data_IF_894099010986
#
_entry.id   IF_894099010986
#
_cell.length_a   1.000
_cell.length_b   1.000
_cell.length_c   1.000
_cell.angle_alpha   90.00
_cell.angle_beta   90.00
_cell.angle_gamma   90.00
#
_symmetry.space_group_name_H-M   'P 1'
#
loop_
_entity.id
_entity.type
_entity.pdbx_description
1 polymer ?
#
# COMPACT_ATOMS: atom_id res chain seq x y z
N UNK A 1 20.92 -12.88 1.08
CA UNK A 1 22.21 -12.19 0.09
C UNK A 1 21.77 -11.96 -1.18
N UNK A 2 22.36 -10.86 -1.86
CA UNK A 2 22.46 -11.14 -3.12
C UNK A 2 21.79 -12.42 -4.22
N UNK A 3 21.96 -13.20 -3.85
CA UNK A 3 22.00 -14.49 -4.63
C UNK A 3 20.52 -15.01 -4.45
N UNK A 4 20.26 -15.24 -3.10
CA UNK A 4 18.79 -15.36 -2.49
C UNK A 4 18.08 -14.61 -3.35
N UNK A 5 18.05 -13.01 -3.40
CA UNK A 5 17.25 -12.04 -3.90
C UNK A 5 16.85 -12.37 -5.54
N UNK A 6 17.87 -12.64 -6.60
CA UNK A 6 18.33 -13.09 -7.80
C UNK A 6 17.33 -14.19 -8.12
N UNK A 7 17.35 -15.30 -7.14
CA UNK A 7 16.59 -16.49 -7.45
C UNK A 7 15.20 -16.11 -7.00
N UNK A 8 14.87 -15.64 -6.28
CA UNK A 8 13.48 -15.14 -5.40
C UNK A 8 12.79 -14.06 -7.10
N UNK A 9 14.02 -13.82 -7.96
CA UNK A 9 13.04 -12.23 -8.89
C UNK A 9 13.34 -13.46 -10.27
N UNK A 10 14.23 -14.33 -10.35
CA UNK A 10 13.81 -15.82 -11.04
C UNK A 10 13.08 -16.99 -11.28
N UNK A 11 12.76 -17.21 -9.66
CA UNK A 11 11.23 -18.32 -9.58
C UNK A 11 10.37 -17.26 -9.78
N UNK A 12 10.10 -16.10 -9.27
CA UNK A 12 8.89 -14.65 -9.93
C UNK A 12 8.40 -14.93 -11.41
N UNK A 13 9.72 -14.67 -11.76
CA UNK A 13 9.70 -14.48 -13.32
C UNK A 13 9.44 -15.78 -14.50
N UNK A 14 10.00 -16.72 -13.86
CA UNK A 14 9.06 -18.29 -14.10
C UNK A 14 7.88 -18.46 -13.67
N UNK A 15 7.02 -18.09 -13.03
CA UNK A 15 6.08 -17.83 -12.30
C UNK A 15 5.14 -17.57 -13.18
N UNK A 16 5.53 -16.31 -13.64
CA UNK A 16 4.91 -14.74 -14.85
C UNK A 16 4.56 -15.72 -16.08
N UNK A 17 6.07 -15.75 -16.67
CA UNK A 17 6.12 -16.40 -18.23
C UNK A 17 4.94 -18.03 -17.41
N UNK A 18 4.68 -18.70 -17.14
CA UNK A 18 4.28 -19.84 -16.89
C UNK A 18 2.81 -19.30 -16.93
N UNK A 19 2.25 -18.29 -16.07
CA UNK A 19 0.63 -18.01 -16.16
C UNK A 19 0.79 -17.30 -17.90
N UNK A 20 1.52 -16.59 -17.98
CA UNK A 20 1.27 -15.56 -19.45
C UNK A 20 0.96 -16.82 -20.36
N UNK A 21 1.59 -17.79 -20.40
CA UNK A 21 1.62 -18.91 -21.28
C UNK A 21 0.34 -19.98 -20.89
N UNK A 22 -0.27 -20.24 -19.94
CA UNK A 22 -1.21 -20.51 -20.09
C UNK A 22 -2.22 -20.50 -20.15
N UNK A 23 -2.23 -18.59 -20.96
CA UNK A 23 -3.24 -18.24 -21.38
C UNK A 23 -4.50 -17.89 -20.21
N UNK A 24 -4.37 -18.44 -19.13
CA UNK A 24 -5.78 -18.13 -18.12
C UNK A 24 -6.42 -17.29 -17.71
N UNK A 25 -7.70 -17.12 -18.30
CA UNK A 25 -8.80 -15.97 -17.92
C UNK A 25 -8.20 -15.53 -16.41
N UNK A 26 -8.03 -14.10 -16.32
CA UNK A 26 -8.07 -13.68 -14.98
C UNK A 26 -8.97 -13.57 -14.14
N UNK A 27 -8.88 -13.51 -13.04
CA UNK A 27 -10.33 -13.35 -11.63
C UNK A 27 -11.11 -13.24 -12.71
N UNK A 28 -12.65 -13.09 -12.78
CA UNK A 28 -13.64 -13.23 -12.75
C UNK A 28 -13.88 -12.95 -14.67
N UNK A 29 -13.03 -14.19 -15.10
CA UNK A 29 -12.92 -14.43 -17.08
C UNK A 29 -12.29 -13.00 -17.74
N UNK A 30 -11.71 -12.16 -17.37
CA UNK A 30 -11.13 -11.01 -17.65
C UNK A 30 -10.01 -11.21 -17.96
N UNK A 31 -9.42 -11.15 -19.19
CA UNK A 31 -8.35 -11.06 -19.71
C UNK A 31 -6.87 -10.60 -19.18
N UNK A 32 -5.85 -11.78 -19.27
CA UNK A 32 -5.03 -11.26 -18.32
C UNK A 32 -4.25 -10.02 -19.47
N UNK A 33 -4.07 -8.99 -19.25
CA UNK A 33 -2.73 -7.80 -20.15
C UNK A 33 -1.90 -7.24 -19.60
N UNK A 34 -0.73 -7.34 -19.52
CA UNK A 34 0.42 -6.29 -19.48
C UNK A 34 -0.12 -4.77 -19.10
N UNK A 35 -0.14 -4.01 -17.83
CA UNK A 35 -0.29 -2.42 -18.09
C UNK A 35 0.88 -1.93 -19.40
N UNK A 36 0.70 -0.99 -19.54
CA UNK A 36 1.48 -0.26 -20.36
C UNK A 36 2.26 0.21 -19.71
N UNK A 37 3.84 -0.19 -20.49
CA UNK A 37 4.86 0.49 -19.34
C UNK A 37 4.43 2.29 -19.90
N UNK A 38 4.83 2.84 -18.97
CA UNK A 38 4.95 4.98 -19.00
C UNK A 38 6.54 4.88 -19.15
N UNK A 39 6.71 5.80 -19.84
CA UNK A 39 8.65 6.41 -20.23
C UNK A 39 8.58 6.99 -19.07
N UNK A 40 9.47 6.71 -18.48
CA UNK A 40 10.60 7.54 -17.47
C UNK A 40 11.38 8.23 -18.18
N UNK A 41 11.56 9.54 -17.86
CA UNK A 41 12.53 10.62 -18.25
C UNK A 41 13.63 11.38 -17.75
N UNK A 42 13.20 10.97 -16.17
CA UNK A 42 14.21 11.22 -15.18
C UNK A 42 14.63 10.59 -14.09
N UNK A 43 15.49 11.54 -12.80
CA UNK A 43 15.66 10.43 -11.61
C UNK A 43 14.73 10.45 -11.24
N UNK A 44 14.24 9.03 -10.65
CA UNK A 44 12.94 9.05 -9.46
C UNK A 44 13.14 9.91 -8.17
N UNK A 45 14.51 9.90 -7.89
CA UNK A 45 14.88 10.75 -6.47
C UNK A 45 14.76 11.89 -6.59
N UNK A 46 14.34 13.00 -7.83
CA UNK A 46 13.83 14.08 -7.85
C UNK A 46 12.44 14.17 -8.23
N UNK A 47 11.67 13.33 -8.03
CA UNK A 47 10.30 12.97 -7.47
C UNK A 47 9.87 13.56 -9.45
N UNK A 48 10.48 13.83 -10.62
CA UNK A 48 9.72 14.62 -11.73
C UNK A 48 9.12 12.94 -12.00
N UNK A 49 9.21 11.52 -12.27
CA UNK A 49 8.60 10.80 -12.65
C UNK A 49 7.63 10.10 -11.76
N UNK A 50 7.50 10.87 -10.56
CA UNK A 50 6.76 9.80 -9.48
C UNK A 50 5.06 10.28 -9.67
N UNK A 51 4.82 11.35 -10.53
CA UNK A 51 3.45 11.54 -11.19
C UNK A 51 3.24 10.66 -12.23
N UNK A 52 3.95 10.50 -13.06
CA UNK A 52 3.80 9.12 -14.09
C UNK A 52 3.45 8.12 -13.72
N UNK A 53 4.71 7.76 -12.76
CA UNK A 53 4.72 6.24 -11.89
C UNK A 53 4.10 6.02 -10.93
N UNK A 54 3.42 6.37 -10.05
CA UNK A 54 2.45 5.91 -9.18
C UNK A 54 0.94 5.25 -9.85
N UNK A 55 0.49 5.78 -10.75
CA UNK A 55 -1.09 5.36 -11.46
C UNK A 55 -0.17 4.21 -11.91
N UNK A 56 0.71 3.90 -12.69
CA UNK A 56 1.42 2.65 -13.23
C UNK A 56 1.69 1.53 -12.20
N UNK A 57 2.06 1.75 -11.21
CA UNK A 57 2.71 0.90 -10.02
C UNK A 57 0.74 0.22 -9.53
N UNK A 58 -0.10 1.51 -9.21
CA UNK A 58 -1.46 1.10 -9.15
C UNK A 58 -2.11 -0.24 -10.31
N UNK A 59 -1.53 0.27 -11.70
CA UNK A 59 -2.43 -0.86 -12.80
C UNK A 59 -1.45 -2.17 -12.54
N UNK A 60 -0.22 -2.03 -12.11
CA UNK A 60 0.47 -3.43 -11.71
C UNK A 60 0.18 -4.09 -10.65
N UNK A 61 -0.27 -3.44 -9.80
CA UNK A 61 -1.25 -4.15 -8.58
C UNK A 61 -2.04 -4.71 -8.88
N UNK A 62 -3.11 -4.03 -9.71
CA UNK A 62 -4.41 -4.63 -9.83
C UNK A 62 -4.28 -5.49 -10.68
N UNK A 63 -3.43 -5.43 -11.89
CA UNK A 63 -3.08 -6.77 -12.73
C UNK A 63 -2.95 -7.69 -12.19
N UNK A 64 -1.69 -7.70 -10.87
CA UNK A 64 -1.07 -8.63 -10.57
C UNK A 64 -2.03 -9.54 -9.93
N UNK A 65 -3.04 -8.94 -9.07
CA UNK A 65 -4.52 -9.84 -8.60
C UNK A 65 -5.09 -9.86 -9.33
N UNK A 66 -5.94 -9.21 -10.80
CA UNK A 66 -6.71 -10.11 -11.78
C UNK A 66 -5.69 -10.76 -12.17
N UNK A 67 -4.62 -11.07 -12.20
CA UNK A 67 -4.19 -12.49 -13.44
C UNK A 67 -3.80 -13.20 -12.23
N UNK A 68 -4.01 -13.21 -11.18
CA UNK A 68 -3.33 -14.29 -9.91
C UNK A 68 -2.24 -14.38 -9.95
N UNK A 69 -1.30 -13.32 -10.38
CA UNK A 69 0.21 -13.48 -10.48
C UNK A 69 0.67 -13.72 -8.44
N UNK A 70 0.05 -12.62 -8.24
CA UNK A 70 0.26 -12.62 -6.42
C UNK A 70 -1.14 -12.41 -5.69
N UNK A 71 -1.23 -12.45 -4.08
CA UNK A 71 -2.16 -12.70 -3.30
C UNK A 71 -1.76 -11.33 -2.85
N UNK A 72 -0.43 -10.62 -2.62
CA UNK A 72 0.07 -9.79 -1.48
C UNK A 72 0.65 -8.85 -2.52
N UNK A 73 0.71 -7.27 -2.10
CA UNK A 73 1.65 -6.12 -3.01
C UNK A 73 1.31 -5.43 -1.48
N UNK A 74 2.89 -4.37 -1.97
CA UNK A 74 3.47 -3.91 -1.08
C UNK A 74 3.74 -2.54 -2.06
N UNK A 75 3.23 -1.53 -1.70
CA UNK A 75 3.98 0.04 -2.56
C UNK A 75 4.50 1.03 -1.54
N UNK A 76 5.40 1.87 -1.77
CA UNK A 76 5.94 2.31 -0.45
C UNK A 76 5.96 3.81 -1.21
N UNK A 77 5.21 4.54 -0.97
CA UNK A 77 5.52 5.89 -1.43
C UNK A 77 6.68 6.93 -0.81
N UNK A 78 7.79 7.00 -1.89
CA UNK A 78 9.14 7.45 -1.58
C UNK A 78 9.78 6.32 -0.92
N UNK A 79 11.04 6.70 -0.72
CA UNK A 79 12.25 6.60 0.25
C UNK A 79 12.34 6.37 1.53
N UNK A 80 12.47 5.18 2.03
CA UNK A 80 11.94 5.13 3.61
C UNK A 80 13.33 5.65 4.67
N UNK A 81 14.21 5.94 3.74
CA UNK A 81 15.55 5.65 4.94
C UNK A 81 15.99 7.14 4.17
N UNK A 82 15.64 7.54 3.78
CA UNK A 82 16.15 9.45 2.75
C UNK A 82 16.02 10.22 3.99
N UNK A 83 16.89 11.12 4.79
CA UNK A 83 16.84 12.44 4.96
C UNK A 83 16.67 13.49 3.87
N UNK A 84 16.73 14.39 4.47
CA UNK A 84 16.13 15.55 3.02
C UNK A 84 16.83 15.14 1.54
N UNK A 85 17.84 14.62 1.51
CA UNK A 85 18.01 14.21 0.27
C UNK A 85 17.33 13.36 -0.64
N UNK A 86 17.10 12.39 0.32
CA UNK A 86 16.13 10.95 -0.50
C UNK A 86 14.45 10.69 0.16
N UNK A 87 14.16 11.76 0.24
CA UNK A 87 12.31 11.93 0.48
C UNK A 87 11.78 12.19 -0.65
N UNK A 88 10.17 11.79 -0.62
CA UNK A 88 9.08 11.76 -1.33
C UNK A 88 9.42 13.35 -1.86
N UNK A 89 9.36 14.10 -3.13
CA UNK A 89 9.22 15.08 -4.05
C UNK A 89 8.06 15.18 -4.46
N UNK A 90 7.43 16.19 -4.85
CA UNK A 90 6.30 16.10 -5.57
C UNK A 90 6.19 17.36 -6.28
N UNK A 91 6.86 17.68 -7.39
CA UNK A 91 7.19 19.01 -7.94
C UNK A 91 6.15 19.67 -8.42
N UNK A 92 4.93 18.59 -9.37
CA UNK A 92 3.73 19.39 -9.65
C UNK A 92 2.73 20.02 -9.18
N UNK A 93 3.06 19.79 -7.31
CA UNK A 93 2.15 20.79 -6.21
C UNK A 93 3.10 21.98 -6.54
N UNK A 94 3.65 22.50 -7.29
CA UNK A 94 4.08 24.00 -7.27
C UNK A 94 5.11 24.13 -5.84
N UNK A 95 5.94 22.90 -5.75
CA UNK A 95 6.90 23.08 -4.35
C UNK A 95 7.76 22.06 -4.42
N UNK A 96 9.18 21.80 -4.21
CA UNK A 96 10.31 20.67 -4.48
C UNK A 96 10.78 20.52 -3.44
N UNK A 97 10.43 20.91 -2.07
CA UNK A 97 11.02 19.98 -0.44
C UNK A 97 10.34 18.96 -0.49
N UNK A 98 11.57 17.92 -0.17
CA UNK A 98 11.08 16.36 0.32
C UNK A 98 10.04 16.67 1.48
N UNK A 99 9.11 15.53 1.11
CA UNK A 99 8.07 15.39 2.27
C UNK A 99 8.62 15.21 3.94
N UNK A 100 9.69 14.37 4.53
CA UNK A 100 10.54 14.46 5.26
C UNK A 100 10.74 16.06 5.75
N UNK A 101 11.68 16.63 4.97
CA UNK A 101 11.76 18.14 5.20
C UNK A 101 10.14 19.06 5.85
N UNK A 102 9.21 18.68 4.99
CA UNK A 102 8.00 19.52 5.35
C UNK A 102 7.42 19.09 6.12
N UNK A 103 7.84 17.46 6.89
CA UNK A 103 7.23 16.43 8.16
C UNK A 103 7.46 17.74 9.12
N UNK A 104 8.97 18.61 9.28
CA UNK A 104 9.45 19.24 10.51
C UNK A 104 8.60 20.53 10.45
N UNK A 105 7.42 20.61 10.68
CA UNK A 105 6.83 21.49 10.55
C UNK A 105 6.76 23.02 11.68
N UNK A 106 7.35 22.26 12.69
CA UNK A 106 7.47 23.41 14.18
C UNK A 106 6.21 24.21 13.83
N UNK A 107 5.26 23.86 13.91
CA UNK A 107 3.55 24.84 13.44
C UNK A 107 3.89 25.42 12.21
N UNK A 108 4.25 25.59 11.57
CA UNK A 108 4.54 26.11 10.24
C UNK A 108 3.50 25.97 9.73
N UNK A 109 2.03 26.84 9.10
CA UNK A 109 0.88 27.08 8.70
C UNK A 109 1.40 26.64 6.54
N UNK A 110 2.07 27.63 6.32
CA UNK A 110 2.83 26.76 4.99
C UNK A 110 3.08 25.66 5.01
N UNK A 111 4.43 24.74 5.54
CA UNK A 111 4.78 23.44 5.64
C UNK A 111 2.86 21.97 5.56
N UNK A 112 2.46 22.88 7.18
CA UNK A 112 1.48 22.14 7.01
C UNK A 112 0.48 22.20 6.07
N UNK A 113 0.06 23.15 5.33
CA UNK A 113 -0.88 23.08 3.44
C UNK A 113 -0.07 22.05 2.64
N UNK A 114 1.36 22.23 2.55
CA UNK A 114 2.20 21.28 1.77
C UNK A 114 2.06 20.12 2.16
N UNK A 115 2.32 19.97 3.01
CA UNK A 115 1.88 18.41 3.94
C UNK A 115 0.62 17.75 3.63
N UNK A 116 -0.37 18.35 3.91
CA UNK A 116 -1.84 18.31 3.64
C UNK A 116 -1.63 17.95 2.13
N UNK A 117 -1.24 18.52 1.12
CA UNK A 117 -1.18 18.36 -0.20
C UNK A 117 -1.00 16.81 -0.59
N UNK A 118 0.38 17.19 0.16
CA UNK A 118 1.14 15.77 -0.66
C UNK A 118 0.20 14.49 -0.05
N UNK A 119 0.11 14.26 1.26
CA UNK A 119 -0.84 13.19 1.93
C UNK A 119 -2.54 13.24 0.52
N UNK A 120 -2.84 14.40 0.76
CA UNK A 120 -4.22 13.95 -0.20
C UNK A 120 -3.88 13.72 -1.36
N UNK A 121 -2.69 14.37 -2.29
CA UNK A 121 -2.13 13.21 -3.64
C UNK A 121 -2.50 11.66 -3.57
N UNK A 122 -1.51 11.32 -2.52
CA UNK A 122 -1.79 10.04 -1.86
C UNK A 122 -3.09 9.27 -1.79
N UNK A 123 -3.86 9.73 -0.80
CA UNK A 123 -4.84 9.28 -0.86
C UNK A 123 -5.46 9.12 -2.16
N UNK A 124 -5.44 9.92 -2.99
CA UNK A 124 -5.75 9.90 -4.82
C UNK A 124 -5.27 8.84 -5.62
N UNK A 125 -4.11 8.78 -4.96
CA UNK A 125 -3.85 7.25 -5.69
C UNK A 125 -4.34 5.87 -5.18
N UNK A 126 -4.33 5.76 -3.67
CA UNK A 126 -4.77 4.76 -3.28
C UNK A 126 -6.40 4.52 -3.61
N UNK A 127 -7.29 5.81 -3.90
CA UNK A 127 -8.45 5.95 -4.21
C UNK A 127 -8.43 5.66 -5.88
N UNK A 128 -7.25 6.26 -6.04
CA UNK A 128 -7.37 5.22 -7.42
C UNK A 128 -7.07 3.87 -8.17
N UNK A 129 -6.50 3.31 -6.60
CA UNK A 129 -6.31 1.52 -6.75
C UNK A 129 -7.78 0.88 -6.79
N UNK A 130 -8.66 1.38 -5.88
CA UNK A 130 -9.56 0.77 -5.40
C UNK A 130 -10.32 0.89 -6.85
N UNK A 131 -10.73 2.05 -7.33
CA UNK A 131 -11.77 2.35 -8.93
C UNK A 131 -10.64 1.35 -9.79
N UNK A 132 -9.80 1.11 -9.59
CA UNK A 132 -8.93 -0.18 -10.97
C UNK A 132 -9.49 -1.46 -10.32
N UNK A 133 -9.96 -1.99 -9.13
CA UNK A 133 -10.10 -2.94 -8.78
C UNK A 133 -11.79 -3.26 -8.01
N UNK A 134 -12.65 -2.02 -8.10
CA UNK A 134 -14.04 -1.92 -8.47
C UNK A 134 -14.00 -2.53 -9.83
N UNK A 135 -13.52 -2.18 -10.54
CA UNK A 135 -13.80 -2.52 -12.26
C UNK A 135 -13.79 -3.90 -12.46
N UNK A 136 -12.88 -4.91 -11.60
CA UNK A 136 -12.55 -6.01 -12.00
C UNK A 136 -13.95 -7.05 -11.62
N UNK A 137 -14.39 -7.76 -12.18
CA UNK A 137 -15.30 -8.93 -11.38
C UNK A 137 -14.29 -9.52 -10.48
N UNK A 138 -15.25 -10.08 -9.10
CA UNK A 138 -14.94 -11.02 -8.67
C UNK A 138 -14.71 -12.15 -8.88
N UNK A 139 -13.96 -13.34 -8.74
CA UNK A 139 -13.64 -14.43 -8.92
C UNK A 139 -15.25 -15.54 -8.48
N UNK A 140 -15.95 -15.12 -7.15
CA UNK A 140 -17.09 -15.62 -6.32
C UNK A 140 -18.21 -15.67 -7.44
N UNK A 141 -18.12 -14.30 -8.67
CA UNK A 141 -19.29 -14.65 -9.31
C UNK A 141 -20.15 -13.51 -8.73
N UNK A 142 -20.14 -12.70 -7.46
CA UNK A 142 -20.62 -11.85 -6.81
C UNK A 142 -19.78 -10.63 -6.45
N UNK A 143 -19.85 -9.37 -6.49
CA UNK A 143 -19.64 -8.31 -6.43
C UNK A 143 -18.03 -8.40 -7.07
N UNK A 144 -16.83 -7.81 -6.87
CA UNK A 144 -16.10 -7.01 -7.50
C UNK A 144 -14.21 -7.58 -6.70
N UNK A 145 -13.58 -7.38 -7.39
CA UNK A 145 -12.29 -7.64 -6.64
C UNK A 145 -11.74 -6.82 -5.70
N UNK A 146 -11.88 -5.26 -5.26
CA UNK A 146 -12.41 -4.81 -4.34
C UNK A 146 -12.58 -5.00 -2.99
N UNK A 147 -14.27 -5.78 -3.22
CA UNK A 147 -14.48 -6.57 -2.29
C UNK A 147 -14.02 -7.90 -1.36
N UNK A 148 -13.51 -7.93 -1.84
CA UNK A 148 -12.15 -9.41 -1.66
C UNK A 148 -11.26 -9.02 -0.94
N UNK A 149 -10.82 -7.54 -1.46
CA UNK A 149 -9.43 -7.04 -1.29
C UNK A 149 -9.49 -6.30 -0.09
N UNK A 150 -8.15 -6.48 0.92
CA UNK A 150 -8.00 -5.44 1.96
C UNK A 150 -6.68 -4.92 1.51
N UNK A 151 -6.96 -3.32 1.69
CA UNK A 151 -5.88 -2.43 1.20
C UNK A 151 -5.30 -1.72 2.99
N UNK A 152 -3.98 -1.87 3.33
CA UNK A 152 -4.15 -1.39 4.52
C UNK A 152 -2.95 -0.22 4.05
N UNK A 153 -3.17 1.09 4.68
CA UNK A 153 -2.56 2.27 4.48
C UNK A 153 -2.24 2.51 5.60
N UNK A 154 -0.92 2.74 6.49
CA UNK A 154 -0.23 3.03 7.11
C UNK A 154 1.06 3.81 7.34
N UNK A 155 1.14 4.49 8.47
CA UNK A 155 2.45 5.56 8.86
C UNK A 155 3.44 5.16 9.83
N UNK A 156 4.39 5.44 9.80
CA UNK A 156 5.58 4.99 10.72
C UNK A 156 5.31 5.86 11.56
N UNK A 157 5.14 7.06 11.55
CA UNK A 157 4.66 8.54 13.10
C UNK A 157 3.49 8.54 12.91
N UNK A 158 3.06 8.81 14.04
CA UNK A 158 1.72 9.60 13.97
C UNK A 158 1.81 10.98 14.10
N UNK A 159 3.28 11.50 14.74
CA UNK A 159 3.28 12.86 14.24
C UNK A 159 4.82 13.21 13.35
N UNK A 160 5.04 13.24 12.40
CA UNK A 160 6.34 13.88 11.16
C UNK A 160 6.81 14.56 12.25
N UNK A 161 7.00 16.04 13.20
CA UNK A 161 7.65 17.09 13.43
C UNK A 161 8.76 16.05 14.35
N UNK A 162 7.94 15.74 15.66
CA UNK A 162 8.58 14.51 16.67
C UNK A 162 8.92 13.62 16.72
N UNK A 163 8.67 12.79 15.52
CA UNK A 163 9.34 11.77 14.94
C UNK A 163 8.40 10.69 15.69
N UNK A 164 7.60 11.08 16.47
CA UNK A 164 6.52 10.19 17.39
C UNK A 164 5.82 9.35 16.94
N UNK A 165 5.82 8.04 17.81
CA UNK A 165 4.76 6.56 16.98
C UNK A 165 3.85 6.71 17.97
N UNK A 166 3.04 7.60 18.35
CA UNK A 166 1.79 8.03 18.90
C UNK A 166 1.01 8.10 18.03
N UNK A 167 -0.44 7.37 18.21
CA UNK A 167 -1.35 7.79 17.57
C UNK A 167 -1.19 7.55 15.87
N UNK A 168 -0.27 6.21 16.16
CA UNK A 168 -0.35 6.28 14.84
C UNK A 168 -1.40 5.99 13.96
N UNK A 169 -1.84 6.69 12.74
CA UNK A 169 -2.50 6.41 11.75
C UNK A 169 -2.38 5.42 10.94
N UNK A 170 -3.43 4.10 11.17
CA UNK A 170 -4.09 3.30 10.74
C UNK A 170 -5.15 3.11 9.46
N UNK A 171 -5.41 3.10 8.25
CA UNK A 171 -6.52 2.70 7.32
C UNK A 171 -6.78 1.23 6.52
N UNK A 172 -8.09 0.57 6.64
CA UNK A 172 -8.53 -0.06 6.13
C UNK A 172 -9.36 0.29 5.31
N UNK A 173 -8.96 -0.40 3.88
CA UNK A 173 -9.99 0.10 2.72
C UNK A 173 -10.08 -1.46 1.99
N UNK A 174 -11.44 -1.43 1.40
CA UNK A 174 -11.83 -2.55 0.14
C UNK A 174 -13.24 -3.09 1.03
N UNK A 175 -13.34 -4.15 0.77
CA UNK A 175 -14.44 -5.05 1.43
C UNK A 175 -13.91 -5.94 2.29
N UNK A 176 -13.02 -6.27 1.96
CA UNK A 176 -12.17 -7.33 2.98
C UNK A 176 -12.48 -9.00 3.11
N UNK A 177 -13.73 -9.19 2.44
CA UNK A 177 -14.46 -10.40 2.33
C UNK A 177 -15.52 -10.25 3.01
N UNK A 178 -15.69 -8.67 3.17
CA UNK A 178 -16.79 -8.95 5.44
C UNK A 178 -16.11 -9.46 5.95
N UNK A 179 -14.74 -9.38 6.93
CA UNK A 179 -13.78 -9.60 7.51
C UNK A 179 -14.31 -8.57 8.71
N UNK A 180 -14.04 -7.19 8.20
CA UNK A 180 -13.87 -6.12 8.93
C UNK A 180 -14.99 -5.52 9.21
N UNK A 181 -15.59 -4.76 10.43
CA UNK A 181 -16.06 -3.75 10.21
C UNK A 181 -16.43 -2.31 9.61
N UNK A 182 -16.55 -2.20 8.16
CA UNK A 182 -16.17 -0.82 7.77
C UNK A 182 -16.56 0.46 7.70
N UNK A 183 -16.58 1.85 7.44
CA UNK A 183 -17.02 2.58 7.56
C UNK A 183 -16.56 3.01 8.59
N UNK A 184 -16.00 3.16 9.73
CA UNK A 184 -15.98 3.47 10.76
C UNK A 184 -14.84 4.23 11.62
N UNK A 185 -14.54 4.61 12.60
CA UNK A 185 -13.28 5.65 13.40
C UNK A 185 -13.33 4.67 14.69
N UNK A 186 -11.86 3.99 14.95
CA UNK A 186 -11.72 3.96 16.10
C UNK A 186 -10.29 4.28 16.52
N UNK A 187 -11.13 4.73 17.57
CA UNK A 187 -9.68 5.38 18.44
C UNK A 187 -9.37 4.33 19.94
N UNK A 188 -8.14 4.00 19.26
CA UNK A 188 -7.40 2.73 19.88
C UNK A 188 -6.56 2.99 21.06
N UNK A 189 -6.42 3.51 22.45
CA UNK A 189 -5.35 4.12 23.12
C UNK A 189 -4.82 3.02 23.59
N UNK A 190 -3.14 2.64 23.93
CA UNK A 190 -2.47 2.18 24.73
C UNK A 190 -2.71 0.59 23.98
N UNK A 191 -2.83 0.03 22.67
CA UNK A 191 -2.99 -1.30 21.76
C UNK A 191 -1.30 -1.13 20.78
N UNK A 192 -0.84 -2.05 20.98
CA UNK A 192 0.43 -2.53 20.26
C UNK A 192 -0.27 -2.63 18.47
N UNK A 193 0.64 -1.75 17.29
CA UNK A 193 0.32 -2.03 16.48
C UNK A 193 0.01 -2.73 15.61
N UNK A 194 0.97 -3.97 16.20
CA UNK A 194 1.75 -5.04 15.63
C UNK A 194 0.04 -5.93 15.51
N UNK A 195 -0.66 -6.17 16.94
CA UNK A 195 -2.07 -6.40 16.56
C UNK A 195 -3.14 -6.28 15.22
N UNK A 196 -2.70 -4.87 14.75
CA UNK A 196 -3.34 -5.14 13.01
C UNK A 196 -3.06 -5.85 12.10
N UNK A 197 -1.67 -6.18 12.58
CA UNK A 197 -0.92 -6.96 11.51
C UNK A 197 -1.23 -8.52 11.54
N UNK A 198 -1.62 -8.94 12.75
CA UNK A 198 -2.27 -10.37 13.04
C UNK A 198 -3.98 -10.42 12.88
N UNK A 199 -4.70 -9.08 12.91
CA UNK A 199 -5.86 -8.80 12.52
C UNK A 199 -6.10 -8.77 10.87
N UNK A 200 -4.97 -8.71 10.11
CA UNK A 200 -5.03 -8.67 8.15
C UNK A 200 -4.62 -10.12 8.49
N UNK A 201 -3.78 -11.03 8.78
CA UNK A 201 -3.13 -12.13 8.70
C UNK A 201 -4.83 -12.82 8.92
N UNK A 202 -5.05 -13.03 9.83
CA UNK A 202 -6.58 -13.98 9.93
C UNK A 202 -7.64 -13.46 9.31
N UNK A 203 -7.55 -12.20 8.79
CA UNK A 203 -8.92 -11.73 7.57
C UNK A 203 -8.17 -12.64 6.48
N UNK A 204 -7.23 -12.22 6.12
CA UNK A 204 -6.55 -13.56 5.07
C UNK A 204 -6.64 -15.36 5.40
N UNK A 205 -7.49 -15.77 6.26
CA UNK A 205 -7.37 -16.92 6.79
C UNK A 205 -5.81 -17.88 7.03
N UNK A 206 -5.01 -17.00 7.49
CA UNK A 206 -3.66 -17.10 8.06
C UNK A 206 -3.49 -17.02 9.78
N UNK A 207 -3.69 -18.11 10.01
CA UNK A 207 -3.62 -18.51 11.57
C UNK A 207 -2.20 -18.18 12.43
N UNK A 208 -1.77 -17.09 12.83
CA UNK A 208 -0.93 -16.69 13.58
C UNK A 208 -0.62 -16.17 14.98
N UNK A 209 -0.09 -16.93 15.74
CA UNK A 209 0.00 -16.80 17.06
C UNK A 209 0.39 -15.78 17.68
N UNK A 210 1.42 -15.29 16.53
CA UNK A 210 2.54 -14.27 17.48
C UNK A 210 2.60 -13.23 16.52
N UNK A 211 3.01 -12.19 16.17
CA UNK A 211 3.82 -11.30 15.53
C UNK A 211 4.64 -10.00 15.95
N UNK A 212 5.95 -9.76 15.50
CA UNK A 212 6.67 -8.72 15.86
C UNK A 212 7.64 -9.22 16.70
N UNK A 213 8.70 -8.78 17.05
CA UNK A 213 10.02 -9.14 17.40
C UNK A 213 9.60 -9.29 19.11
N UNK A 214 10.68 -9.69 19.74
CA UNK A 214 10.84 -9.87 21.22
C UNK A 214 10.64 -8.46 21.59
N UNK A 215 9.80 -8.67 22.67
CA UNK A 215 9.14 -7.38 23.96
C UNK A 215 8.63 -6.15 23.06
N UNK A 216 8.30 -6.26 21.67
CA UNK A 216 7.03 -5.62 20.36
C UNK A 216 6.04 -6.50 20.09
N UNK A 217 6.50 -7.63 20.18
CA UNK A 217 5.29 -8.57 19.35
C UNK A 217 3.90 -8.25 20.39
N UNK A 218 2.71 -9.01 19.67
CA UNK A 218 1.18 -9.14 20.00
C UNK A 218 1.51 -10.60 19.71
N UNK A 219 0.41 -11.19 20.65
CA UNK A 219 -0.09 -12.37 20.11
C UNK A 219 -1.51 -12.54 20.16
N UNK A 220 -2.37 -11.67 20.18
CA UNK A 220 -3.46 -11.49 19.53
C UNK A 220 -4.17 -10.45 18.79
N UNK A 221 -5.31 -11.03 17.79
CA UNK A 221 -5.58 -9.36 16.78
C UNK A 221 -6.10 -8.82 17.56
N UNK A 222 -6.42 -7.40 17.17
CA UNK A 222 -6.52 -6.01 17.58
C UNK A 222 -8.23 -6.29 17.49
N UNK A 223 -9.02 -5.82 18.93
CA UNK A 223 -10.38 -6.50 19.27
C UNK A 223 -11.13 -5.30 18.74
N UNK A 224 -11.97 -5.28 18.14
CA UNK A 224 -13.10 -4.50 17.88
C UNK A 224 -13.14 -4.16 16.41
N UNK A 225 -11.94 -4.63 15.41
CA UNK A 225 -11.76 -4.66 13.92
C UNK A 225 -13.04 -5.46 13.00
N UNK A 226 -13.08 -6.22 13.62
CA UNK A 226 -14.19 -7.51 12.84
C UNK A 226 -15.61 -6.81 12.61
N UNK A 227 -16.39 -7.58 12.06
CA UNK A 227 -18.36 -6.63 11.71
C UNK A 227 -18.61 -7.65 12.73
#
# INVERSE_FOLDING_TARGET
>A
TLDSHLESLSVYEARVKKRLADQGNGVGGVACSNPTRRAVTGDTRTGADTETLCPFFMDMVATGFQCNLTKVASVSFGYPGGGDAGGLRMPWLNFTEPMHFISHHAGDATKLDKYAKMSTWIAGQIAGLMDRLAAIPSASGSGTLLDETTIYWFNRHGDGDSHSNSQLPNVILGGTGGYFGMGRWLQMPRTNPTQVLISLANAMGVDVPSFGEQGLSATSPLSGLTA
#
